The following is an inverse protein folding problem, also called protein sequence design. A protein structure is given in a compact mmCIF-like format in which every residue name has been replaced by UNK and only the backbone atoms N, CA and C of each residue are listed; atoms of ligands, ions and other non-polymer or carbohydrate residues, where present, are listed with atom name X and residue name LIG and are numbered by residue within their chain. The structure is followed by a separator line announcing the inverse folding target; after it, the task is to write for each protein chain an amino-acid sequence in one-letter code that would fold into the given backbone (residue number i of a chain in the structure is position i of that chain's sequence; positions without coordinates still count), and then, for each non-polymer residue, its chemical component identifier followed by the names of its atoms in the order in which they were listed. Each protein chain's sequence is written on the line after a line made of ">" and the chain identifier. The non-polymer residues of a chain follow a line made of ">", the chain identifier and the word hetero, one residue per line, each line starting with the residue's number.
data_IF_268619438948
#
_entry.id   IF_268619438948
#
_cell.length_a   1.000
_cell.length_b   1.000
_cell.length_c   1.000
_cell.angle_alpha   90.00
_cell.angle_beta   90.00
_cell.angle_gamma   90.00
#
_symmetry.space_group_name_H-M   'P 1'
#
loop_
_entity.id
_entity.type
_entity.pdbx_description
1 polymer ?
#
# COMPACT_ATOMS: atom_id res chain seq x y z
N UNK A 1 9.46 6.85 -3.85
CA UNK A 1 7.91 7.39 -4.77
C UNK A 1 7.15 7.48 -3.82
N UNK A 2 6.31 8.78 -4.24
CA UNK A 2 5.32 9.56 -3.45
C UNK A 2 4.18 9.61 -4.19
N UNK A 3 2.79 9.31 -3.33
CA UNK A 3 1.43 9.63 -4.38
C UNK A 3 0.68 11.00 -3.43
N UNK A 4 0.65 11.90 -3.79
CA UNK A 4 -0.36 13.11 -3.33
C UNK A 4 -2.24 13.13 -3.97
N UNK A 5 -2.92 12.75 -2.50
CA UNK A 5 -4.14 13.17 -2.88
C UNK A 5 -4.68 14.11 -2.99
N UNK A 6 -5.66 14.35 -4.02
CA UNK A 6 -6.62 15.60 -3.47
C UNK A 6 -7.80 15.24 -2.33
N UNK A 7 -7.46 16.04 -1.28
CA UNK A 7 -8.40 16.18 -0.11
C UNK A 7 -9.19 17.10 -0.37
N UNK A 8 -9.66 17.57 -1.24
CA UNK A 8 -10.67 18.65 -1.52
C UNK A 8 -12.15 18.54 -0.55
N UNK A 9 -12.36 17.07 -1.15
CA UNK A 9 -13.69 17.03 -0.29
C UNK A 9 -13.88 16.46 0.68
N UNK A 10 -12.65 15.83 1.66
CA UNK A 10 -12.20 15.66 2.86
C UNK A 10 -11.64 16.83 3.69
N UNK A 11 -11.41 18.00 3.26
CA UNK A 11 -10.98 18.97 3.70
C UNK A 11 -11.57 19.14 5.43
N UNK A 12 -10.94 19.74 6.38
CA UNK A 12 -11.35 19.78 7.83
C UNK A 12 -12.08 18.48 8.54
N UNK A 13 -11.98 17.31 7.60
CA UNK A 13 -12.46 15.91 7.99
C UNK A 13 -11.18 15.23 9.17
N UNK A 14 -11.61 14.49 10.32
CA UNK A 14 -10.95 13.47 10.77
C UNK A 14 -11.01 12.57 10.57
N UNK A 15 -9.54 11.87 9.97
CA UNK A 15 -9.21 10.61 9.72
C UNK A 15 -8.26 10.01 9.83
N UNK A 16 -8.43 8.63 10.30
CA UNK A 16 -7.91 7.19 10.37
C UNK A 16 -6.69 7.13 9.60
N UNK A 17 -5.29 7.11 9.02
CA UNK A 17 -4.62 5.90 9.05
C UNK A 17 -4.49 4.87 9.53
N UNK A 18 -5.01 3.50 7.94
CA UNK A 18 -4.94 2.80 8.30
C UNK A 18 -3.29 1.58 6.99
N UNK A 19 -3.27 1.29 7.94
CA UNK A 19 -2.49 -0.01 6.77
C UNK A 19 -2.37 -1.30 6.82
N UNK A 20 -2.81 -2.18 6.09
CA UNK A 20 -3.41 -3.25 5.55
C UNK A 20 -2.25 -4.26 5.31
N UNK A 21 -1.90 -5.29 5.78
CA UNK A 21 -0.57 -6.34 5.38
C UNK A 21 -1.94 -7.42 4.89
N UNK A 22 -1.75 -7.97 3.85
CA UNK A 22 -2.29 -9.17 3.35
C UNK A 22 -1.13 -9.96 2.86
N UNK A 23 -1.26 -11.18 3.13
CA UNK A 23 -0.78 -12.55 2.43
C UNK A 23 -1.16 -13.45 2.02
N UNK A 24 -0.99 -14.19 1.01
CA UNK A 24 -1.49 -15.02 0.45
C UNK A 24 -2.09 -15.99 1.11
N UNK A 25 -3.32 -16.67 1.32
CA UNK A 25 -3.79 -18.09 2.46
C UNK A 25 -3.73 -17.56 3.81
N UNK A 26 -3.65 -16.12 4.16
CA UNK A 26 -3.73 -15.63 5.55
C UNK A 26 -4.81 -14.63 5.62
N UNK A 27 -5.55 -14.25 7.01
CA UNK A 27 -6.49 -13.31 7.06
C UNK A 27 -5.29 -11.91 7.21
N UNK A 28 -6.03 -11.00 6.58
CA UNK A 28 -5.14 -9.68 6.34
C UNK A 28 -4.82 -8.83 7.73
N UNK A 29 -4.12 -8.16 8.03
CA UNK A 29 -3.66 -7.36 9.57
C UNK A 29 -3.55 -6.15 9.39
N UNK A 30 -3.63 -5.18 10.59
CA UNK A 30 -3.61 -3.88 10.49
C UNK A 30 -2.26 -3.99 11.01
N UNK A 31 -1.38 -3.53 10.29
CA UNK A 31 -0.03 -3.66 10.79
C UNK A 31 0.71 -1.68 11.06
N UNK A 32 -0.26 -0.82 11.03
CA UNK A 32 0.16 0.21 11.73
C UNK A 32 0.08 0.10 13.25
N UNK A 33 -0.38 -0.69 14.16
CA UNK A 33 -0.16 -1.07 15.73
C UNK A 33 -0.69 0.03 16.69
N UNK A 34 -1.22 0.95 16.09
CA UNK A 34 -1.73 2.36 16.90
C UNK A 34 -2.81 2.86 16.09
N UNK A 35 -3.70 3.57 17.13
CA UNK A 35 -4.65 4.45 16.53
C UNK A 35 -4.70 5.93 16.41
N UNK A 36 -4.68 6.94 15.48
CA UNK A 36 -4.30 8.06 15.41
C UNK A 36 -5.45 8.79 14.49
N UNK A 37 -6.01 9.76 15.42
CA UNK A 37 -6.64 10.54 14.38
C UNK A 37 -6.14 11.87 13.76
N UNK A 38 -6.65 12.68 12.49
CA UNK A 38 -5.24 14.13 12.30
C UNK A 38 -7.10 14.70 11.44
N UNK A 39 -6.61 15.79 11.98
CA UNK A 39 -7.58 16.25 10.97
C UNK A 39 -7.00 16.68 9.87
N UNK A 40 -7.18 16.51 8.45
CA UNK A 40 -7.17 16.52 7.62
C UNK A 40 -7.15 18.40 7.05
N UNK A 41 -6.47 18.97 6.74
CA UNK A 41 -5.96 20.96 6.17
C UNK A 41 -5.98 20.84 4.83
N UNK A 42 -4.47 19.99 4.56
CA UNK A 42 -4.24 20.21 2.89
C UNK A 42 -4.35 19.24 2.09
N UNK A 43 -3.25 18.36 2.15
CA UNK A 43 -3.31 17.37 0.92
C UNK A 43 -2.83 15.86 1.95
N UNK A 44 -3.23 15.18 1.78
CA UNK A 44 -2.00 13.51 2.17
C UNK A 44 -1.11 13.16 0.73
N UNK A 45 -0.13 12.97 1.79
CA UNK A 45 0.65 12.32 0.84
C UNK A 45 1.43 10.54 1.54
N UNK A 46 1.31 9.77 0.25
CA UNK A 46 1.88 8.38 1.15
C UNK A 46 3.03 8.68 0.19
N UNK A 47 4.62 8.22 0.85
CA UNK A 47 5.37 7.91 0.24
C UNK A 47 6.05 6.66 0.76
N UNK A 48 7.27 6.00 -0.13
CA UNK A 48 7.68 4.98 -0.36
C UNK A 48 9.22 5.21 -0.53
N UNK A 49 10.71 4.50 0.52
CA UNK A 49 11.78 4.61 0.32
C UNK A 49 12.14 3.40 0.32
N UNK A 50 13.28 3.05 -0.26
CA UNK A 50 14.27 2.00 0.07
C UNK A 50 14.85 2.02 1.71
N UNK A 51 14.85 0.92 1.90
CA UNK A 51 15.75 0.68 3.34
C UNK A 51 17.09 0.28 2.83
N UNK A 52 17.75 0.34 4.18
CA UNK A 52 19.08 -0.21 3.81
C UNK A 52 19.63 -1.81 3.65
N UNK A 53 18.28 -2.17 3.58
CA UNK A 53 18.01 -3.72 3.93
C UNK A 53 16.74 -4.08 2.76
N UNK A 54 17.31 -4.89 1.65
CA UNK A 54 16.36 -5.55 0.90
C UNK A 54 14.94 -5.82 1.27
N UNK A 55 15.02 -6.70 2.47
CA UNK A 55 13.98 -7.21 2.98
C UNK A 55 13.12 -6.06 3.73
N UNK A 56 13.48 -5.32 4.10
CA UNK A 56 12.53 -4.06 4.23
C UNK A 56 11.87 -2.59 3.06
N UNK A 57 11.27 -2.07 3.62
CA UNK A 57 10.77 -0.78 3.08
C UNK A 57 10.69 0.27 3.86
N UNK A 58 10.49 1.73 3.55
CA UNK A 58 10.13 2.20 4.72
C UNK A 58 8.67 3.53 3.92
N UNK A 59 8.12 3.47 4.71
CA UNK A 59 6.69 4.67 4.29
C UNK A 59 7.13 6.27 5.01
N UNK A 60 5.95 6.87 4.82
CA UNK A 60 5.66 8.11 5.46
C UNK A 60 4.40 8.40 4.90
N UNK A 61 3.41 8.70 5.92
CA UNK A 61 1.95 9.78 5.99
C UNK A 61 2.17 10.96 6.02
N UNK A 62 2.18 11.94 5.07
CA UNK A 62 2.58 13.35 5.35
C UNK A 62 1.02 13.87 5.32
N UNK A 63 0.73 14.58 6.19
CA UNK A 63 -0.78 15.54 6.14
C UNK A 63 -0.40 16.87 6.23
N UNK A 64 1.14 17.49 6.84
CA UNK A 64 1.46 18.52 6.54
C UNK A 64 2.83 18.95 7.37
N UNK A 65 3.08 20.14 7.08
CA UNK A 65 5.11 20.71 7.40
C UNK A 65 5.34 20.19 8.89
N UNK A 66 4.15 20.20 9.76
CA UNK A 66 4.20 19.80 11.63
C UNK A 66 3.70 17.80 11.91
N UNK A 67 2.94 17.85 10.95
CA UNK A 67 2.57 16.18 10.56
C UNK A 67 2.74 15.46 10.00
N UNK A 68 3.61 14.27 10.37
CA UNK A 68 4.04 13.01 9.66
C UNK A 68 4.11 11.81 9.88
N UNK A 69 3.73 11.10 9.99
CA UNK A 69 4.20 9.79 10.91
C UNK A 69 5.24 8.76 9.42
N UNK A 70 6.21 7.81 10.23
CA UNK A 70 6.49 7.02 9.38
C UNK A 70 6.85 5.31 9.97
N UNK A 71 7.27 4.73 9.44
CA UNK A 71 8.05 3.11 10.03
C UNK A 71 8.40 2.55 8.71
N UNK A 72 8.64 1.02 9.25
CA UNK A 72 9.43 -0.04 8.27
C UNK A 72 8.37 -0.95 8.07
N UNK A 73 8.08 -1.60 6.72
CA UNK A 73 7.43 -2.95 6.87
C UNK A 73 8.80 -3.68 6.15
N UNK A 74 8.11 -5.24 6.86
CA UNK A 74 8.79 -6.26 6.48
C UNK A 74 8.40 -6.52 5.46
N UNK A 75 9.42 -7.23 4.61
CA UNK A 75 8.80 -7.43 3.15
C UNK A 75 9.26 -9.16 2.95
N UNK A 76 8.08 -10.00 2.19
CA UNK A 76 8.47 -10.96 1.45
C UNK A 76 9.45 -11.54 0.69
N UNK A 77 10.42 -12.46 0.21
CA UNK A 77 11.10 -12.82 -1.16
C UNK A 77 10.25 -13.86 -1.84
N UNK A 78 10.32 -13.37 -2.80
CA UNK A 78 10.04 -13.97 -4.17
C UNK A 78 10.71 -14.79 -4.25
N UNK A 79 10.51 -16.16 -4.94
CA UNK A 79 11.49 -17.12 -5.34
C UNK A 79 11.32 -17.56 -6.95
N UNK A 80 11.88 -17.89 -7.46
CA UNK A 80 12.12 -18.55 -8.92
C UNK A 80 11.78 -20.03 -8.62
N UNK A 81 11.01 -20.69 -9.49
CA UNK A 81 11.02 -22.39 -9.13
C UNK A 81 12.37 -23.23 -9.40
N UNK A 82 13.46 -22.39 -10.69
CA UNK A 82 14.34 -23.02 -10.95
C UNK A 82 16.01 -22.67 -10.16
N UNK A 83 15.46 -21.53 -9.01
CA UNK A 83 16.78 -20.97 -8.64
C UNK A 83 15.86 -20.66 -6.27
N UNK A 84 15.45 -21.67 -6.34
CA UNK A 84 14.36 -21.65 -5.08
C UNK A 84 15.48 -21.11 -3.90
N UNK A 85 16.98 -20.93 -3.58
CA UNK A 85 17.55 -20.74 -2.75
C UNK A 85 17.91 -19.04 -2.85
N UNK A 86 17.70 -19.25 -3.53
CA UNK A 86 17.88 -17.14 -4.34
C UNK A 86 16.54 -16.64 -4.20
N UNK A 87 16.80 -15.44 -3.17
CA UNK A 87 15.50 -14.67 -2.48
C UNK A 87 15.79 -13.13 -3.23
N UNK A 88 14.52 -12.76 -3.58
CA UNK A 88 14.67 -11.19 -4.40
C UNK A 88 13.62 -10.67 -3.63
N UNK A 89 13.51 -9.62 -3.48
CA UNK A 89 12.46 -8.30 -3.13
C UNK A 89 12.04 -7.56 -3.57
N UNK A 90 11.35 -8.01 -5.03
CA UNK A 90 10.98 -7.10 -5.47
C UNK A 90 9.57 -6.48 -5.20
N UNK A 91 9.23 -5.20 -5.42
CA UNK A 91 8.08 -4.56 -4.87
C UNK A 91 7.71 -3.30 -5.54
N UNK A 92 6.64 -3.12 -5.56
CA UNK A 92 6.28 -2.02 -6.31
C UNK A 92 4.89 -1.55 -5.68
N UNK A 93 4.90 -0.07 -6.21
CA UNK A 93 3.50 0.64 -5.63
C UNK A 93 2.09 1.06 -6.60
N UNK A 94 1.31 1.18 -6.40
CA UNK A 94 0.34 1.54 -7.39
C UNK A 94 -0.67 2.80 -6.42
N UNK A 95 -1.17 3.50 -6.93
CA UNK A 95 -2.23 4.28 -6.68
C UNK A 95 -3.76 3.31 -6.83
N UNK A 96 -4.46 3.46 -5.83
CA UNK A 96 -6.30 3.14 -6.47
C UNK A 96 -6.96 4.47 -6.83
N UNK A 97 -7.70 4.24 -7.85
CA UNK A 97 -8.88 5.26 -8.18
C UNK A 97 -9.87 5.48 -6.86
N UNK A 98 -10.15 6.27 -6.79
CA UNK A 98 -10.51 7.22 -5.86
C UNK A 98 -12.10 7.32 -6.30
N UNK A 99 -12.91 6.31 -5.99
CA UNK A 99 -14.27 6.87 -6.11
C UNK A 99 -15.21 7.23 -4.96
N UNK A 100 -15.95 8.10 -5.34
CA UNK A 100 -16.74 8.64 -4.63
C UNK A 100 -17.97 8.56 -4.69
N UNK A 101 -19.08 8.02 -3.15
CA UNK A 101 -18.67 9.32 -1.84
C UNK A 101 -17.77 8.24 -1.46
N UNK A 102 -17.52 8.90 -0.13
CA UNK A 102 -16.54 8.41 1.01
C UNK A 102 -17.61 8.35 1.79
N UNK A 103 -17.89 7.07 2.30
CA UNK A 103 -18.63 6.69 3.75
C UNK A 103 -17.62 6.47 5.62
N UNK A 104 -18.14 7.49 6.07
CA UNK A 104 -17.07 7.49 7.19
C UNK A 104 -17.46 5.76 7.93
N UNK A 105 -16.46 5.73 8.30
CA UNK A 105 -15.92 4.37 9.29
C UNK A 105 -15.52 2.89 8.02
N UNK A 106 -15.66 3.33 6.83
CA UNK A 106 -15.25 2.28 5.66
C UNK A 106 -13.53 2.52 5.33
N UNK A 107 -13.10 1.52 5.21
CA UNK A 107 -12.08 1.74 4.98
C UNK A 107 -11.63 2.45 3.14
N UNK A 108 -11.31 3.44 3.15
CA UNK A 108 -10.81 3.49 1.64
C UNK A 108 -9.71 3.66 1.41
N UNK A 109 -9.21 2.53 0.22
CA UNK A 109 -7.71 2.51 0.31
C UNK A 109 -7.02 3.33 -1.29
N UNK A 110 -6.19 3.89 -0.49
CA UNK A 110 -5.61 4.53 -1.25
C UNK A 110 -4.17 4.69 -2.35
N UNK A 111 -3.27 3.26 -1.66
CA UNK A 111 -1.77 2.88 -2.71
C UNK A 111 -2.05 1.58 -2.40
N UNK A 112 -1.62 0.51 -3.11
CA UNK A 112 -1.03 -0.75 -2.40
C UNK A 112 0.40 -0.68 -2.99
N UNK A 113 1.35 -1.29 -2.33
CA UNK A 113 2.63 -1.77 -2.07
C UNK A 113 2.50 -3.02 -2.06
N UNK A 114 3.15 -3.64 -3.23
CA UNK A 114 3.16 -5.03 -3.39
C UNK A 114 4.23 -5.78 -4.18
N UNK A 115 4.80 -7.21 -3.88
CA UNK A 115 5.30 -8.30 -4.34
C UNK A 115 4.91 -8.44 -6.05
N UNK A 116 6.31 -8.28 -6.34
CA UNK A 116 6.17 -9.14 -7.83
C UNK A 116 5.55 -10.60 -7.58
N UNK A 117 5.37 -11.25 -8.59
CA UNK A 117 4.93 -12.27 -8.54
C UNK A 117 5.76 -13.52 -10.18
N UNK A 118 6.26 -15.00 -9.40
CA UNK A 118 6.69 -15.38 -10.52
C UNK A 118 5.81 -15.87 -11.88
N UNK A 119 5.67 -15.65 -13.08
CA UNK A 119 5.20 -16.34 -13.82
C UNK A 119 5.83 -16.88 -14.95
N UNK A 120 5.74 -18.16 -15.14
CA UNK A 120 6.79 -19.35 -15.55
C UNK A 120 6.28 -18.70 -17.47
N UNK A 121 5.61 -18.83 -17.81
CA UNK A 121 4.44 -18.54 -18.75
C UNK A 121 4.82 -17.40 -19.60
N UNK A 122 5.31 -16.19 -19.08
CA UNK A 122 5.76 -15.27 -19.36
C UNK A 122 7.41 -15.17 -19.11
N UNK A 123 7.91 -15.87 -18.78
CA UNK A 123 9.51 -15.97 -18.74
C UNK A 123 9.96 -14.96 -17.50
N UNK A 124 9.29 -14.93 -16.34
CA UNK A 124 9.84 -13.99 -15.34
C UNK A 124 8.52 -13.63 -14.44
N UNK A 125 9.47 -12.38 -13.82
CA UNK A 125 8.32 -12.10 -13.00
C UNK A 125 7.43 -10.80 -13.02
N UNK A 126 6.48 -10.71 -13.01
CA UNK A 126 5.62 -9.57 -13.21
C UNK A 126 4.78 -8.87 -11.94
N UNK A 127 4.22 -7.65 -12.37
CA UNK A 127 3.24 -7.09 -11.49
C UNK A 127 2.58 -6.70 -12.05
N UNK A 128 1.56 -5.83 -11.72
CA UNK A 128 0.25 -5.86 -11.83
C UNK A 128 0.12 -4.41 -13.65
N UNK A 129 -0.36 -4.67 -14.14
CA UNK A 129 -0.01 -3.52 -15.56
C UNK A 129 -0.65 -2.23 -16.05
N UNK A 130 -1.66 -2.61 -14.83
CA UNK A 130 -2.26 -0.75 -14.93
C UNK A 130 -1.54 -0.17 -14.22
N UNK A 131 -1.99 0.98 -14.86
CA UNK A 131 -1.09 3.09 -13.54
C UNK A 131 -2.09 3.10 -12.03
N UNK A 132 -3.30 2.31 -12.60
CA UNK A 132 -3.90 2.38 -11.17
C UNK A 132 -5.32 1.21 -11.04
N UNK A 133 -5.29 1.30 -9.41
CA UNK A 133 -6.32 -0.27 -9.38
C UNK A 133 -7.62 0.43 -8.93
N UNK A 134 -8.68 -0.32 -9.82
CA UNK A 134 -9.95 0.04 -9.76
C UNK A 134 -10.57 -0.91 -7.91
N UNK A 135 -11.22 -0.30 -7.44
CA UNK A 135 -11.41 -0.86 -6.13
C UNK A 135 -12.24 -2.18 -6.00
N UNK A 136 -12.33 -2.55 -7.15
CA UNK A 136 -13.08 -3.82 -7.41
C UNK A 136 -12.23 -4.33 -7.92
N UNK A 137 -11.16 -4.23 -8.36
CA UNK A 137 -10.25 -5.46 -8.86
C UNK A 137 -9.65 -6.64 -8.15
N UNK A 138 -10.73 -7.04 -7.73
CA UNK A 138 -10.20 -8.48 -7.07
C UNK A 138 -9.35 -9.17 -7.47
N UNK A 139 -8.89 -9.01 -9.09
CA UNK A 139 -8.51 -10.52 -10.03
C UNK A 139 -6.64 -9.85 -10.08
N UNK A 140 -6.57 -8.41 -10.08
CA UNK A 140 -4.93 -8.14 -9.62
C UNK A 140 -4.74 -8.71 -8.15
N UNK A 141 -5.49 -8.26 -7.47
CA UNK A 141 -5.01 -8.65 -6.02
C UNK A 141 -4.67 -9.80 -5.89
N UNK A 142 -5.29 -11.20 -6.71
CA UNK A 142 -5.12 -12.31 -6.23
C UNK A 142 -4.05 -13.08 -6.73
N UNK A 143 -3.33 -12.81 -7.59
CA UNK A 143 -1.88 -12.97 -8.07
C UNK A 143 -0.88 -12.37 -7.47
N UNK A 144 -1.03 -11.07 -6.79
CA UNK A 144 -0.31 -10.65 -5.60
C UNK A 144 -0.24 -11.75 -4.21
N UNK A 145 1.59 -12.00 -3.94
CA UNK A 145 1.38 -13.28 -2.97
C UNK A 145 1.74 -11.85 -1.99
N UNK A 146 2.43 -11.28 -1.30
CA UNK A 146 2.31 -10.29 -0.41
C UNK A 146 2.03 -8.99 -0.55
N UNK A 147 1.08 -7.74 0.17
CA UNK A 147 0.85 -6.42 -0.37
C UNK A 147 0.45 -6.18 0.51
N UNK A 148 0.39 -4.09 0.88
CA UNK A 148 -0.29 -3.83 1.86
C UNK A 148 -0.98 -2.66 0.99
N UNK A 149 -1.73 -2.34 1.59
CA UNK A 149 -2.71 -1.41 1.28
C UNK A 149 -3.09 0.10 3.07
N UNK A 150 -2.41 1.20 1.71
CA UNK A 150 -2.47 1.95 2.54
C UNK A 150 -3.71 2.73 2.33
N UNK A 151 -4.15 3.24 3.31
CA UNK A 151 -5.66 4.16 3.49
C UNK A 151 -5.82 4.87 4.52
N UNK A 152 -6.96 4.84 4.64
CA UNK A 152 -7.74 6.04 5.52
C UNK A 152 -9.39 5.56 5.87
N UNK A 153 -9.80 5.91 7.12
CA UNK A 153 -11.14 5.72 7.57
C UNK A 153 -11.66 7.30 7.86
N UNK A 154 -12.65 7.80 7.31
CA UNK A 154 -13.11 8.87 7.38
C UNK A 154 -14.07 8.37 9.09
N UNK A 155 -13.47 9.62 10.25
CA UNK A 155 -14.49 9.80 11.41
C UNK A 155 -15.54 10.17 11.69
#
# INVERSE_FOLDING_TARGET
>A
MAYSFNTKKLKGADIEPVVMEYVKGEEPKDVLGFNVTMTLEKKLIIGFRPSDNDSTANYLFYFDENRSFGSRLNLKPIYAPEAPEDKWYMYQSRPFELTAPFEKGKFIPLVLYGSYWYEPANGGCRFCGDNEIKPDSSDIVKNIPHFFVFGIKIK
#
